data_IF_212709413000
#
_entry.id   IF_212709413000
#
_cell.length_a   1.000
_cell.length_b   1.000
_cell.length_c   1.000
_cell.angle_alpha   90.00
_cell.angle_beta   90.00
_cell.angle_gamma   90.00
#
_symmetry.space_group_name_H-M   'P 1'
#
loop_
_entity.id
_entity.type
_entity.pdbx_description
1 polymer ?
#
# COMPACT_ATOMS: atom_id res chain seq x y z
N UNK A 1 6.93 19.93 -5.77
CA UNK A 1 5.62 19.95 -6.31
C UNK A 1 4.70 19.42 -5.98
N UNK A 2 5.58 17.68 -4.75
CA UNK A 2 4.28 16.79 -4.57
C UNK A 2 4.03 17.43 -3.34
N UNK A 3 4.58 17.66 -2.50
CA UNK A 3 3.88 18.04 -0.75
C UNK A 3 2.42 19.13 -0.79
N UNK A 4 2.32 20.04 -2.01
CA UNK A 4 1.13 21.05 -1.43
C UNK A 4 0.03 20.58 -2.29
N UNK A 5 0.08 19.40 -3.51
CA UNK A 5 -0.43 19.02 -3.95
C UNK A 5 -1.48 18.04 -3.14
N UNK A 6 -0.46 17.17 -2.40
CA UNK A 6 -1.10 16.08 -1.19
C UNK A 6 -2.11 16.68 0.01
N UNK A 7 -1.37 18.09 0.53
CA UNK A 7 -1.52 18.67 1.44
C UNK A 7 -3.27 19.20 0.85
N UNK A 8 -3.33 19.77 -0.25
CA UNK A 8 -4.82 20.42 -0.93
C UNK A 8 -5.60 18.97 -0.85
N UNK A 9 -5.16 17.59 -1.52
CA UNK A 9 -6.19 16.66 -1.17
C UNK A 9 -6.64 16.47 -0.01
N UNK A 10 -5.95 16.39 1.10
CA UNK A 10 -6.07 16.07 2.58
C UNK A 10 -6.78 17.14 3.18
N UNK A 11 -6.91 18.70 2.62
CA UNK A 11 -7.77 19.53 2.85
C UNK A 11 -9.36 19.54 2.69
N UNK A 12 -9.05 19.97 1.58
CA UNK A 12 -10.34 20.26 0.64
C UNK A 12 -10.93 18.96 0.32
N UNK A 13 -10.09 17.94 0.23
CA UNK A 13 -10.81 16.51 0.08
C UNK A 13 -11.33 15.54 0.42
N UNK A 14 -10.52 15.36 1.78
CA UNK A 14 -10.73 14.12 2.65
C UNK A 14 -9.70 13.13 2.37
N UNK A 15 -8.71 13.05 1.16
CA UNK A 15 -8.01 12.26 0.88
C UNK A 15 -7.14 11.68 1.97
N UNK A 16 -7.54 10.18 1.72
CA UNK A 16 -6.12 9.49 2.88
C UNK A 16 -4.94 9.25 2.57
N UNK A 17 -4.05 9.25 3.43
CA UNK A 17 -2.53 9.36 3.33
C UNK A 17 -1.77 8.14 4.06
N UNK A 18 -1.07 7.69 2.93
CA UNK A 18 -0.05 6.81 3.29
C UNK A 18 1.68 6.79 2.84
N UNK A 19 1.82 7.05 3.80
CA UNK A 19 3.22 7.15 3.69
C UNK A 19 4.39 6.02 4.03
N UNK A 20 4.95 5.58 2.28
CA UNK A 20 6.29 4.56 2.61
C UNK A 20 7.19 5.14 2.55
N UNK A 21 8.17 5.34 3.55
CA UNK A 21 9.54 5.80 2.96
C UNK A 21 10.77 5.07 4.82
N UNK A 22 11.86 4.32 4.69
CA UNK A 22 12.63 3.92 5.40
C UNK A 22 12.78 4.93 6.61
N UNK A 23 12.76 6.23 6.21
CA UNK A 23 12.99 7.17 7.15
C UNK A 23 11.83 7.58 7.42
N UNK A 24 11.77 8.31 8.90
CA UNK A 24 10.13 8.78 9.47
C UNK A 24 10.45 10.22 9.03
N UNK A 25 9.69 10.29 7.58
CA UNK A 25 9.80 11.79 7.51
C UNK A 25 8.54 12.63 7.89
N UNK A 26 8.43 13.74 8.58
CA UNK A 26 7.86 14.69 9.03
C UNK A 26 6.70 15.21 7.79
N UNK A 27 5.34 15.17 8.32
CA UNK A 27 4.62 15.40 7.07
C UNK A 27 3.68 16.11 8.02
N UNK A 28 3.11 17.24 8.40
CA UNK A 28 2.08 17.36 8.75
C UNK A 28 0.72 17.45 7.71
N UNK A 29 -0.08 16.91 8.15
CA UNK A 29 -1.61 16.44 7.34
C UNK A 29 -2.50 16.35 7.87
N UNK A 30 -3.31 17.08 7.60
CA UNK A 30 -4.88 16.96 8.41
C UNK A 30 -5.90 15.89 7.86
N UNK A 31 -5.29 14.67 7.19
CA UNK A 31 -5.88 13.61 6.77
C UNK A 31 -6.75 13.01 8.09
N UNK A 32 -7.98 12.29 7.59
CA UNK A 32 -8.55 11.39 8.48
C UNK A 32 -7.52 10.11 8.43
N UNK A 33 -7.27 9.57 7.46
CA UNK A 33 -6.11 8.28 7.57
C UNK A 33 -4.99 8.73 7.62
N UNK A 34 -3.63 8.34 8.23
CA UNK A 34 -2.59 8.83 7.94
C UNK A 34 -1.71 7.07 8.52
N UNK A 35 -1.45 6.54 7.59
CA UNK A 35 -0.79 5.29 7.64
C UNK A 35 1.01 5.08 6.96
N UNK A 36 1.66 5.43 8.32
CA UNK A 36 3.02 5.20 7.80
C UNK A 36 4.03 4.14 8.05
N UNK A 37 4.61 3.94 6.84
CA UNK A 37 5.00 2.19 6.43
C UNK A 37 6.37 2.74 6.71
N UNK A 38 6.86 2.85 8.05
CA UNK A 38 8.24 3.03 8.01
C UNK A 38 9.25 1.53 8.38
N UNK A 39 10.03 1.31 6.95
CA UNK A 39 10.55 -0.12 6.88
C UNK A 39 11.92 0.03 7.03
N UNK A 40 12.70 -1.00 7.16
CA UNK A 40 13.99 -0.97 6.76
C UNK A 40 14.14 -0.75 5.82
N UNK A 41 15.80 -0.13 5.53
CA UNK A 41 16.54 0.50 4.33
C UNK A 41 16.64 -0.68 3.37
N UNK A 42 16.10 -0.61 1.99
CA UNK A 42 16.13 -1.29 0.90
C UNK A 42 14.90 -2.57 1.07
N UNK A 43 14.09 -2.79 1.94
CA UNK A 43 12.76 -3.74 2.42
C UNK A 43 11.59 -2.92 1.11
N UNK A 44 11.94 -1.96 0.26
CA UNK A 44 10.47 -1.32 -0.80
C UNK A 44 10.01 -2.57 -1.45
N UNK A 45 10.63 -3.52 -1.60
CA UNK A 45 10.25 -4.54 -2.26
C UNK A 45 9.27 -5.60 -1.68
N UNK A 46 10.10 -5.91 -0.49
CA UNK A 46 9.43 -6.90 0.64
C UNK A 46 7.84 -5.93 0.90
N UNK A 47 7.99 -4.49 1.07
CA UNK A 47 6.58 -4.03 1.14
C UNK A 47 5.84 -4.55 0.31
N UNK A 48 6.11 -3.60 -1.14
CA UNK A 48 5.08 -3.69 -2.35
C UNK A 48 4.83 -4.97 -2.50
N UNK A 49 5.58 -5.95 -2.80
CA UNK A 49 4.83 -7.66 -2.65
C UNK A 49 3.93 -8.01 -1.33
N UNK A 50 4.11 -7.54 -0.30
CA UNK A 50 2.85 -7.88 0.48
C UNK A 50 2.17 -7.23 0.48
N UNK A 51 2.06 -5.80 0.23
CA UNK A 51 0.58 -5.32 -0.06
C UNK A 51 -0.13 -5.88 -1.15
N UNK A 52 0.50 -6.01 -2.80
CA UNK A 52 0.14 -6.45 -3.77
C UNK A 52 -0.71 -7.98 -3.44
N UNK A 53 0.03 -8.39 -1.95
CA UNK A 53 -0.62 -10.25 -2.17
C UNK A 53 -1.70 -10.06 -1.15
N UNK A 54 -1.79 -8.94 -0.18
CA UNK A 54 -2.98 -9.37 1.01
C UNK A 54 -4.40 -8.51 0.10
N UNK A 55 -4.06 -7.38 -1.08
CA UNK A 55 -4.96 -7.21 -1.91
C UNK A 55 -5.40 -8.58 -3.17
N UNK A 56 -4.50 -8.89 -3.45
CA UNK A 56 -4.90 -10.65 -4.39
C UNK A 56 -5.82 -11.43 -3.20
N UNK A 57 -5.25 -11.57 -2.05
CA UNK A 57 -5.41 -12.83 -1.37
C UNK A 57 -7.04 -12.06 -0.92
N UNK A 58 -7.24 -11.04 0.00
CA UNK A 58 -8.29 -10.45 0.17
C UNK A 58 -9.11 -10.50 -0.73
N UNK A 59 -8.91 -10.34 -1.85
CA UNK A 59 -9.98 -10.04 -3.18
C UNK A 59 -10.52 -8.62 -2.99
N UNK A 60 -9.46 -7.84 -2.99
CA UNK A 60 -9.92 -5.82 -2.69
C UNK A 60 -10.04 -5.43 -4.40
N UNK A 61 -9.23 -6.17 -5.25
CA UNK A 61 -9.77 -5.82 -6.55
C UNK A 61 -10.37 -6.69 -7.68
N UNK A 62 -10.73 -6.21 -8.23
CA UNK A 62 -11.47 -7.35 -9.76
C UNK A 62 -10.23 -7.95 -10.05
N UNK A 63 -10.08 -9.54 -10.03
CA UNK A 63 -9.06 -10.11 -10.24
C UNK A 63 -9.18 -10.78 -12.00
N UNK A 64 -10.19 -10.77 -12.22
CA UNK A 64 -10.92 -11.25 -13.42
C UNK A 64 -10.22 -10.27 -14.52
N UNK A 65 -10.84 -8.87 -14.10
CA UNK A 65 -10.14 -7.40 -15.00
C UNK A 65 -8.28 -7.41 -14.61
N UNK A 66 -7.43 -8.06 -13.75
CA UNK A 66 -6.58 -7.86 -13.44
C UNK A 66 -5.50 -8.58 -14.24
N UNK A 67 -6.24 -10.07 -14.24
CA UNK A 67 -5.79 -11.20 -15.01
C UNK A 67 -5.36 -10.70 -16.68
N UNK A 68 -6.99 -9.94 -17.32
CA UNK A 68 -7.00 -10.01 -18.45
C UNK A 68 -6.32 -8.93 -18.83
N UNK A 69 -5.88 -7.83 -17.87
CA UNK A 69 -5.20 -6.22 -18.39
C UNK A 69 -3.44 -6.69 -17.96
N UNK A 70 -3.38 -7.70 -17.10
CA UNK A 70 -1.45 -7.86 -16.74
C UNK A 70 -1.18 -9.13 -17.41
N UNK A 71 0.07 -9.18 -18.07
CA UNK A 71 0.89 -10.40 -18.48
C UNK A 71 1.20 -10.63 -17.43
N UNK A 72 1.34 -11.92 -17.58
CA UNK A 72 2.36 -13.33 -16.39
C UNK A 72 1.53 -12.84 -15.04
N UNK A 73 -0.02 -12.85 -15.21
CA UNK A 73 -0.95 -12.49 -13.86
C UNK A 73 -0.75 -13.73 -12.74
N UNK A 74 -0.31 -14.55 -13.31
CA UNK A 74 -0.46 -16.10 -12.27
C UNK A 74 0.85 -16.35 -11.76
N UNK A 75 2.10 -16.03 -12.88
CA UNK A 75 3.36 -15.88 -12.27
C UNK A 75 3.81 -15.22 -11.11
N UNK A 76 2.88 -13.67 -11.55
CA UNK A 76 3.39 -12.68 -10.45
C UNK A 76 2.76 -13.02 -9.03
N UNK A 77 1.13 -13.70 -9.50
CA UNK A 77 0.89 -14.57 -7.64
C UNK A 77 1.72 -15.76 -7.04
N UNK A 78 2.32 -16.09 -8.05
CA UNK A 78 3.13 -17.19 -8.08
C UNK A 78 4.60 -16.79 -7.16
N UNK A 79 5.28 -15.81 -7.49
CA UNK A 79 5.96 -15.23 -6.97
C UNK A 79 6.07 -14.36 -5.71
N UNK A 80 5.11 -13.95 -5.16
CA UNK A 80 4.29 -13.41 -3.88
C UNK A 80 4.35 -14.17 -2.99
N UNK A 81 4.35 -15.70 -3.29
CA UNK A 81 4.07 -16.78 -1.99
C UNK A 81 5.02 -16.86 -1.34
N UNK A 82 6.17 -16.29 -1.29
CA UNK A 82 7.43 -15.79 -0.08
C UNK A 82 7.03 -14.59 0.75
N UNK A 83 6.36 -13.72 0.53
CA UNK A 83 5.80 -12.34 1.45
C UNK A 83 4.59 -12.67 2.00
N UNK A 84 4.70 -13.92 2.89
CA UNK A 84 3.81 -14.05 3.78
C UNK A 84 4.04 -12.97 5.05
N UNK A 85 2.89 -13.10 5.98
CA UNK A 85 2.96 -11.87 7.31
C UNK A 85 4.48 -12.29 8.00
N UNK A 86 4.80 -13.10 8.20
CA UNK A 86 5.69 -13.66 9.17
C UNK A 86 6.99 -13.03 8.20
N UNK A 87 7.79 -13.68 6.93
CA UNK A 87 8.67 -13.55 6.61
C UNK A 87 8.63 -11.99 6.05
N UNK A 88 7.74 -11.44 5.75
CA UNK A 88 7.80 -9.97 5.77
C UNK A 88 8.41 -9.01 6.81
N UNK A 89 7.19 -9.60 7.89
CA UNK A 89 7.83 -8.78 9.01
C UNK A 89 9.60 -8.80 9.64
N UNK A 90 9.91 -9.90 9.54
CA UNK A 90 11.30 -10.47 9.47
C UNK A 90 12.18 -9.17 8.85
N UNK A 91 11.50 -9.20 7.12
CA UNK A 91 12.31 -8.65 6.32
C UNK A 91 12.37 -7.33 6.36
N UNK A 92 10.92 -6.49 6.53
CA UNK A 92 10.33 -5.23 6.82
C UNK A 92 10.32 -4.34 7.97
N UNK A 93 10.72 -5.42 9.12
CA UNK A 93 10.30 -4.90 10.16
C UNK A 93 8.95 -3.87 10.59
N UNK A 94 8.07 -4.13 9.65
CA UNK A 94 6.77 -3.60 10.10
C UNK A 94 5.53 -4.78 10.46
N UNK A 95 4.89 -4.93 11.12
CA UNK A 95 3.61 -5.55 11.71
C UNK A 95 2.38 -5.57 10.71
N UNK A 96 2.10 -6.99 10.92
CA UNK A 96 1.28 -7.19 9.66
C UNK A 96 0.08 -6.80 9.80
N UNK A 97 -0.46 -6.10 10.70
CA UNK A 97 -1.72 -5.23 10.73
C UNK A 97 -1.37 -4.29 10.05
N UNK A 98 -0.29 -3.37 10.13
CA UNK A 98 0.00 -2.39 9.41
C UNK A 98 0.25 -2.15 8.02
N UNK A 99 0.34 -2.83 7.98
CA UNK A 99 0.81 -3.86 6.19
C UNK A 99 -0.97 -3.97 5.71
N UNK A 100 -1.75 -4.50 6.35
CA UNK A 100 -3.63 -4.92 6.20
C UNK A 100 -3.39 -3.47 6.20
N UNK A 101 -3.63 -2.85 6.97
CA UNK A 101 -4.61 -1.59 6.96
C UNK A 101 -4.32 -1.10 5.72
N UNK A 102 -2.86 -0.59 5.73
CA UNK A 102 -2.48 0.21 4.54
C UNK A 102 -3.01 -0.65 3.18
N UNK A 103 -2.68 -2.13 2.66
CA UNK A 103 -3.24 -2.67 1.58
C UNK A 103 -4.92 -2.32 1.36
N UNK A 104 -5.77 -2.53 2.45
CA UNK A 104 -7.06 -2.17 2.58
C UNK A 104 -7.44 -0.64 2.29
N UNK A 105 -6.78 0.31 2.95
CA UNK A 105 -6.78 1.52 2.30
C UNK A 105 -6.63 1.82 1.04
N UNK A 106 -5.55 1.49 0.47
CA UNK A 106 -5.05 1.70 -0.57
C UNK A 106 -6.10 0.96 -2.12
N UNK A 107 -6.30 0.50 -1.89
CA UNK A 107 -7.27 -0.79 -2.80
C UNK A 107 -8.61 -0.52 -2.99
N UNK A 108 -9.08 0.59 -2.12
CA UNK A 108 -10.44 1.18 -2.22
C UNK A 108 -10.17 1.93 -3.17
N UNK A 109 -11.68 2.40 -3.77
CA UNK A 109 -12.23 3.24 -4.55
C UNK A 109 -11.43 4.66 -4.52
N UNK A 110 -10.53 4.97 -5.46
CA UNK A 110 -10.53 6.40 -5.02
C UNK A 110 -11.50 7.38 -5.22
N UNK A 111 -11.10 8.42 -4.43
CA UNK A 111 -12.68 9.65 -4.32
C UNK A 111 -12.60 9.88 -5.96
N UNK A 112 -14.05 9.78 -5.94
CA UNK A 112 -14.73 9.95 -7.52
C UNK A 112 -15.19 11.47 -7.35
N UNK A 113 -14.45 12.47 -7.73
CA UNK A 113 -15.07 13.95 -7.55
C UNK A 113 -16.17 14.00 -8.78
N UNK A 114 -17.53 13.93 -8.62
CA UNK A 114 -18.64 14.23 -9.05
C UNK A 114 -18.89 15.85 -9.42
#
# INVERSE_FOLDING_TARGET
MGGNSVRFGTIFNNTDILIANPRRVVFESEAKVDVRLTYKHGADLAVASRLTRIIIDNKLIDIEKAKASVDNFDELVKSLSNYTAKNTEKLTGLPNDVLTLAAEKFARDADKFF
#
